data_IF_552837069000
#
_entry.id   IF_552837069000
#
_cell.length_a   1.000
_cell.length_b   1.000
_cell.length_c   1.000
_cell.angle_alpha   90.00
_cell.angle_beta   90.00
_cell.angle_gamma   90.00
#
_symmetry.space_group_name_H-M   'P 1'
#
loop_
_entity.id
_entity.type
_entity.pdbx_description
1 polymer ?
#
# COMPACT_ATOMS: atom_id res chain seq x y z
N UNK A 1 3.55 -9.69 27.33
CA UNK A 1 4.09 -8.83 25.93
C UNK A 1 5.47 -7.77 26.53
N UNK A 2 6.63 -8.17 26.10
CA UNK A 2 7.83 -7.62 25.97
C UNK A 2 7.62 -6.71 24.75
N UNK A 3 6.95 -6.25 23.54
CA UNK A 3 6.55 -5.31 22.56
C UNK A 3 5.73 -5.44 21.87
N UNK A 4 5.04 -4.45 21.06
CA UNK A 4 4.02 -4.31 20.61
C UNK A 4 5.16 -4.04 18.94
N UNK A 5 4.79 -5.06 18.15
CA UNK A 5 5.09 -4.72 16.65
C UNK A 5 3.96 -4.51 15.28
N UNK A 6 3.73 -3.85 14.69
CA UNK A 6 2.79 -3.62 14.00
C UNK A 6 3.20 -2.96 12.51
N UNK A 7 3.07 -3.94 11.52
CA UNK A 7 3.58 -3.84 10.16
C UNK A 7 3.69 -2.97 9.39
N UNK A 8 2.25 -2.09 9.94
CA UNK A 8 1.93 -0.93 9.07
C UNK A 8 1.10 0.08 9.70
N UNK A 9 0.59 1.00 9.27
CA UNK A 9 -0.40 2.06 9.53
C UNK A 9 -1.97 1.76 9.66
N UNK A 10 -2.15 1.19 8.99
CA UNK A 10 -4.00 0.30 8.54
C UNK A 10 -4.68 0.41 9.88
N UNK A 11 -5.72 1.16 10.08
CA UNK A 11 -6.49 0.47 11.48
C UNK A 11 -6.84 -0.85 12.00
N UNK A 12 -6.43 -1.84 10.97
CA UNK A 12 -7.07 -3.52 11.31
C UNK A 12 -5.67 -3.75 11.91
N UNK A 13 -4.35 -3.14 11.67
CA UNK A 13 -3.06 -3.38 12.09
C UNK A 13 -2.55 -2.69 13.43
N UNK A 14 -2.84 -1.22 13.13
CA UNK A 14 -2.25 -0.49 14.43
C UNK A 14 -3.91 -0.46 15.58
N UNK A 15 -4.42 -0.38 15.28
CA UNK A 15 -5.99 0.34 15.82
C UNK A 15 -5.92 -0.22 17.26
N UNK A 16 -5.37 -1.06 18.03
CA UNK A 16 -5.26 -1.84 19.23
C UNK A 16 -3.79 -1.64 19.78
N UNK A 17 -2.77 -0.91 19.13
CA UNK A 17 -1.41 -0.90 19.65
C UNK A 17 -1.09 0.03 20.52
N UNK A 18 -1.95 1.04 20.69
CA UNK A 18 -1.88 2.06 22.05
C UNK A 18 -2.47 1.55 23.43
N UNK A 19 -3.82 0.64 23.13
CA UNK A 19 -3.96 -0.38 24.61
C UNK A 19 -2.93 -1.39 24.71
N UNK A 20 -2.48 -1.90 23.70
CA UNK A 20 -1.89 -2.71 23.88
C UNK A 20 -0.21 -2.23 24.92
N UNK A 21 0.37 -1.17 24.46
CA UNK A 21 1.74 -1.11 24.44
C UNK A 21 1.42 -0.39 26.20
N UNK A 22 0.05 0.30 26.13
CA UNK A 22 -0.04 0.76 27.71
C UNK A 22 -0.54 -0.62 28.76
N UNK A 23 -1.06 -1.31 28.46
CA UNK A 23 -1.88 -2.70 29.01
C UNK A 23 -0.67 -3.50 29.90
N UNK A 24 0.61 -3.37 28.72
CA UNK A 24 1.97 -4.61 29.02
C UNK A 24 2.96 -3.46 29.58
N UNK A 25 2.74 -2.11 29.35
CA UNK A 25 3.95 -0.99 29.34
C UNK A 25 4.99 -1.68 28.41
N UNK A 26 4.63 -1.84 26.88
CA UNK A 26 5.14 -2.60 26.51
C UNK A 26 5.79 -1.23 25.19
N UNK A 27 6.76 -0.92 24.79
CA UNK A 27 6.95 -0.04 23.54
C UNK A 27 6.65 -0.66 22.13
N UNK A 28 5.99 0.09 21.32
CA UNK A 28 5.32 -0.19 19.90
C UNK A 28 6.95 0.06 19.17
N UNK A 29 6.85 -1.16 18.08
CA UNK A 29 8.09 -1.25 16.60
C UNK A 29 6.93 -1.24 15.56
N UNK A 30 7.59 -0.26 14.97
CA UNK A 30 6.82 0.19 13.59
C UNK A 30 8.13 0.70 12.99
N UNK A 31 7.52 1.20 10.93
CA UNK A 31 8.76 1.58 10.86
C UNK A 31 8.47 3.18 10.86
N UNK A 32 9.58 4.48 10.24
CA UNK A 32 9.27 5.66 10.89
C UNK A 32 7.98 6.14 9.88
N UNK A 33 7.59 5.90 9.09
CA UNK A 33 6.89 6.88 7.91
C UNK A 33 5.16 6.51 8.52
N UNK A 34 5.27 5.01 8.65
CA UNK A 34 3.87 4.52 8.94
C UNK A 34 3.63 5.19 10.32
N UNK A 35 4.63 5.17 11.44
CA UNK A 35 4.31 5.70 12.98
C UNK A 35 4.11 7.22 12.67
N UNK A 36 4.66 8.04 11.80
CA UNK A 36 4.49 9.28 11.29
C UNK A 36 2.54 9.51 10.67
N UNK A 37 2.37 8.64 10.05
CA UNK A 37 1.37 8.65 9.09
C UNK A 37 0.27 8.53 9.92
N UNK A 38 0.31 7.51 10.65
CA UNK A 38 -0.31 6.65 11.48
C UNK A 38 -0.80 7.96 12.88
N UNK A 39 0.16 8.74 13.42
CA UNK A 39 0.25 9.97 14.18
C UNK A 39 -0.77 11.26 13.14
N UNK A 40 -0.28 11.35 12.08
CA UNK A 40 -0.91 12.49 11.17
C UNK A 40 -2.75 12.23 11.36
N UNK A 41 -2.61 10.95 11.02
CA UNK A 41 -4.16 10.74 10.23
C UNK A 41 -4.95 10.77 11.91
N UNK A 42 -4.26 10.66 13.33
CA UNK A 42 -5.17 10.60 14.39
C UNK A 42 -5.62 12.00 14.88
N UNK A 43 -4.30 12.66 14.56
CA UNK A 43 -4.78 14.08 14.55
C UNK A 43 -5.24 15.23 13.91
N UNK A 44 -5.25 15.10 12.72
CA UNK A 44 -5.67 15.77 11.67
C UNK A 44 -7.55 15.42 11.54
N UNK A 45 -8.13 16.12 11.63
CA UNK A 45 -9.47 15.72 11.63
C UNK A 45 -10.10 15.36 10.27
N UNK A 46 -9.60 16.01 9.41
CA UNK A 46 -9.90 15.35 8.13
C UNK A 46 -8.95 14.87 7.61
N UNK A 47 -8.46 14.05 7.92
CA UNK A 47 -7.11 13.37 7.03
C UNK A 47 -7.71 12.24 6.18
N UNK A 48 -7.47 11.80 5.11
CA UNK A 48 -8.25 10.62 4.26
C UNK A 48 -9.55 11.81 3.85
N UNK A 49 -9.82 12.69 3.66
CA UNK A 49 -11.16 13.20 3.32
C UNK A 49 -10.92 14.96 3.24
N UNK A 50 -12.19 15.93 2.63
CA UNK A 50 -12.09 17.11 2.76
C UNK A 50 -11.77 17.19 1.14
N UNK A 51 -11.43 18.98 1.03
CA UNK A 51 -11.47 19.98 0.30
C UNK A 51 -10.48 19.43 -1.03
N UNK A 52 -9.03 19.05 -0.29
CA UNK A 52 -7.78 18.49 -0.95
C UNK A 52 -8.07 17.07 -1.63
N UNK A 53 -8.49 16.38 -1.63
CA UNK A 53 -8.80 14.59 -1.40
C UNK A 53 -10.30 14.93 -2.54
N UNK A 54 -11.42 15.74 -2.48
CA UNK A 54 -11.69 15.64 -3.61
C UNK A 54 -11.67 16.94 -4.86
N UNK A 55 -10.89 17.65 -4.55
CA UNK A 55 -10.00 18.40 -5.89
C UNK A 55 -9.01 17.30 -6.19
N UNK A 56 -8.49 16.81 -5.74
CA UNK A 56 -7.37 15.28 -6.34
C UNK A 56 -8.27 14.43 -7.05
N UNK A 57 -9.53 14.12 -6.23
CA UNK A 57 -10.62 12.93 -7.14
C UNK A 57 -11.06 13.73 -8.20
N UNK A 58 -11.30 14.95 -8.32
CA UNK A 58 -11.76 15.55 -9.66
C UNK A 58 -10.59 15.64 -10.63
N UNK A 59 -9.92 16.03 -9.93
CA UNK A 59 -8.38 16.27 -11.14
C UNK A 59 -7.80 14.76 -11.91
N UNK A 60 -8.75 13.69 -11.33
CA UNK A 60 -8.69 12.44 -11.57
C UNK A 60 -9.56 11.93 -12.52
N UNK A 61 -10.71 12.88 -12.83
CA UNK A 61 -12.19 12.11 -13.57
C UNK A 61 -13.18 11.98 -12.68
N UNK A 62 -13.01 12.20 -11.53
CA UNK A 62 -14.20 12.28 -10.63
C UNK A 62 -15.35 13.41 -10.61
N UNK A 63 -15.99 13.19 -12.14
CA UNK A 63 -16.98 14.05 -12.15
C UNK A 63 -18.30 14.67 -11.65
N UNK A 64 -18.72 13.91 -11.00
CA UNK A 64 -20.33 13.70 -10.17
C UNK A 64 -20.16 14.83 -9.38
N UNK A 65 -20.82 15.49 -9.11
CA UNK A 65 -21.40 16.51 -7.45
C UNK A 65 -21.09 16.01 -6.34
N UNK A 66 -22.58 14.70 -6.66
CA UNK A 66 -22.64 14.53 -5.08
C UNK A 66 -21.65 13.30 -4.81
N UNK A 67 -21.00 12.93 -5.14
CA UNK A 67 -19.76 11.82 -5.02
C UNK A 67 -18.47 12.47 -4.70
N UNK A 68 -18.02 13.91 -5.02
CA UNK A 68 -17.43 14.93 -5.09
C UNK A 68 -17.75 15.58 -3.22
N UNK A 69 -18.73 15.77 -3.20
CA UNK A 69 -19.56 16.47 -2.36
C UNK A 69 -19.06 15.24 -0.80
N UNK A 70 -19.36 14.33 -0.89
CA UNK A 70 -19.11 12.79 -0.17
C UNK A 70 -17.95 13.01 0.56
N UNK A 71 -16.88 12.73 -0.52
CA UNK A 71 -15.79 12.84 -0.06
C UNK A 71 -15.02 14.49 0.73
N UNK A 72 -15.73 15.36 0.03
CA UNK A 72 -15.11 16.43 0.77
C UNK A 72 -15.37 16.62 1.89
N UNK A 73 -17.14 16.20 2.45
CA UNK A 73 -17.69 16.27 3.68
C UNK A 73 -17.26 15.02 4.72
N UNK A 74 -16.47 14.05 4.04
CA UNK A 74 -16.26 13.18 4.26
C UNK A 74 -15.36 13.33 6.25
N UNK A 75 -15.61 12.80 7.10
CA UNK A 75 -14.63 13.12 8.31
C UNK A 75 -13.84 11.89 8.24
N UNK A 76 -12.41 12.31 8.92
CA UNK A 76 -11.47 10.81 9.36
C UNK A 76 -12.18 9.73 10.06
N UNK A 77 -12.55 8.61 9.22
CA UNK A 77 -12.39 7.31 10.02
C UNK A 77 -11.77 6.24 10.88
N UNK A 78 -9.89 7.05 10.24
CA UNK A 78 -9.31 6.69 11.40
C UNK A 78 -8.99 6.82 12.53
N UNK A 79 -9.18 8.12 13.36
CA UNK A 79 -9.86 8.03 14.53
C UNK A 79 -10.83 7.82 15.08
N UNK A 80 -11.75 6.96 14.44
CA UNK A 80 -12.93 6.05 15.29
C UNK A 80 -12.44 5.36 15.17
N UNK A 81 -11.29 4.51 14.18
CA UNK A 81 -10.90 3.13 14.62
C UNK A 81 -9.48 2.93 15.32
N UNK A 82 -8.51 3.68 15.24
CA UNK A 82 -7.55 4.27 15.52
C UNK A 82 -7.41 5.14 17.17
N UNK A 83 -7.76 4.99 17.96
CA UNK A 83 -8.55 6.16 19.21
C UNK A 83 -7.20 6.94 19.04
N UNK A 84 -6.13 6.44 19.58
CA UNK A 84 -4.71 7.02 19.54
C UNK A 84 -3.92 6.20 19.05
N UNK A 85 -2.10 6.50 19.00
CA UNK A 85 -1.17 5.94 18.80
C UNK A 85 -0.43 6.12 19.62
N UNK A 86 0.76 5.28 20.22
CA UNK A 86 1.63 5.70 21.44
C UNK A 86 2.59 6.74 20.70
N UNK A 87 3.24 7.88 21.97
CA UNK A 87 3.72 9.11 21.66
C UNK A 87 5.38 8.49 21.15
N UNK A 88 5.46 6.99 21.70
CA UNK A 88 7.44 7.06 21.01
C UNK A 88 6.94 5.52 20.70
N UNK A 89 7.92 5.28 19.71
CA UNK A 89 8.23 3.80 19.17
C UNK A 89 9.32 3.26 18.47
N UNK A 90 9.86 2.59 18.96
CA UNK A 90 11.28 1.58 18.72
C UNK A 90 11.16 1.22 17.08
N UNK A 91 12.30 2.01 16.35
CA UNK A 91 11.55 1.58 15.15
C UNK A 91 12.28 0.19 14.34
N UNK A 92 11.29 -0.10 13.25
CA UNK A 92 11.73 -1.25 12.51
C UNK A 92 12.32 -0.47 11.29
N UNK A 93 13.41 -1.00 10.70
CA UNK A 93 14.55 -0.71 9.42
C UNK A 93 14.74 -2.05 8.70
N UNK A 94 14.44 -1.26 7.23
CA UNK A 94 14.88 -2.73 6.44
C UNK A 94 16.45 -3.21 6.59
N UNK A 95 16.29 -4.35 6.17
CA UNK A 95 17.70 -5.14 6.38
C UNK A 95 18.24 -5.52 7.83
N UNK A 96 17.31 -4.65 8.97
CA UNK A 96 17.74 -4.69 9.97
C UNK A 96 16.77 -6.82 10.85
N UNK A 97 17.72 -6.96 11.97
CA UNK A 97 17.41 -7.77 12.41
C UNK A 97 17.02 -7.90 14.13
N UNK A 98 15.76 -8.88 14.05
CA UNK A 98 15.38 -8.92 15.81
C UNK A 98 15.23 -10.04 16.57
N UNK A 99 15.38 -10.24 17.48
CA UNK A 99 15.26 -11.12 18.15
C UNK A 99 14.36 -11.42 18.73
N UNK A 100 13.00 -12.79 18.31
CA UNK A 100 11.77 -12.57 18.99
C UNK A 100 11.66 -14.33 19.16
N UNK A 101 11.34 -14.36 20.32
CA UNK A 101 11.54 -15.79 20.87
C UNK A 101 13.39 -16.48 20.61
N UNK A 102 13.85 -15.78 21.00
CA UNK A 102 15.17 -16.18 21.01
C UNK A 102 15.75 -16.87 19.40
N UNK A 103 14.82 -16.21 17.86
CA UNK A 103 14.88 -16.92 17.08
C UNK A 103 15.06 -15.24 16.15
N UNK A 104 16.38 -15.17 15.81
CA UNK A 104 16.18 -14.05 14.27
C UNK A 104 15.38 -13.89 13.11
N UNK A 105 14.68 -12.42 13.61
CA UNK A 105 14.01 -12.28 12.18
C UNK A 105 14.31 -10.52 11.33
N UNK A 106 14.33 -11.40 10.22
CA UNK A 106 14.90 -9.94 9.51
C UNK A 106 13.71 -9.19 8.59
N UNK A 107 13.81 -7.31 9.06
CA UNK A 107 12.86 -6.72 8.24
C UNK A 107 13.09 -6.96 7.14
N UNK A 108 11.90 -6.73 6.24
CA UNK A 108 11.57 -6.31 4.76
C UNK A 108 10.90 -5.26 4.42
N UNK A 109 11.23 -4.27 4.01
CA UNK A 109 10.49 -3.24 3.78
C UNK A 109 9.59 -3.14 2.62
N UNK A 110 8.34 -2.88 2.74
CA UNK A 110 7.76 -2.49 1.37
C UNK A 110 6.25 -1.55 1.17
N UNK A 111 6.44 -1.03 -0.16
CA UNK A 111 5.99 -0.03 -0.19
C UNK A 111 4.74 0.07 -1.09
N UNK A 112 3.77 0.89 -1.55
CA UNK A 112 3.01 1.17 -2.39
C UNK A 112 1.62 0.48 -1.65
N UNK A 113 1.76 -0.25 -0.63
CA UNK A 113 -0.01 -0.55 0.21
C UNK A 113 0.09 0.18 1.53
N UNK A 114 1.32 0.53 2.12
CA UNK A 114 1.83 1.75 3.35
C UNK A 114 2.97 2.28 2.65
N UNK A 115 2.78 3.33 3.13
CA UNK A 115 4.24 4.62 3.46
C UNK A 115 5.87 3.49 3.61
N UNK A 116 5.52 3.02 4.28
CA UNK A 116 6.47 1.88 4.86
C UNK A 116 6.17 0.50 5.50
N UNK A 117 5.54 -0.01 5.20
CA UNK A 117 5.13 -1.33 5.44
C UNK A 117 6.32 -2.56 5.89
N UNK A 118 5.92 -3.06 7.17
CA UNK A 118 7.49 -3.46 7.34
C UNK A 118 6.96 -5.19 7.88
N UNK A 119 7.61 -6.16 6.64
CA UNK A 119 7.41 -7.68 6.53
C UNK A 119 8.70 -8.21 7.48
N UNK A 120 8.51 -9.25 7.86
CA UNK A 120 9.65 -9.69 9.16
C UNK A 120 9.38 -11.29 8.73
N UNK A 121 10.67 -11.65 8.41
CA UNK A 121 11.28 -13.10 7.85
C UNK A 121 12.58 -13.67 8.96
N UNK A 122 11.76 -15.29 9.00
CA UNK A 122 12.67 -15.85 10.23
C UNK A 122 13.29 -17.08 9.35
N UNK A 123 14.55 -16.96 8.48
CA UNK A 123 15.31 -18.24 8.31
C UNK A 123 15.12 -19.32 8.63
N UNK A 124 15.87 -19.54 10.39
CA UNK A 124 15.76 -20.90 10.83
C UNK A 124 14.27 -21.24 11.07
N UNK A 125 13.42 -20.41 11.02
CA UNK A 125 11.95 -21.35 10.91
C UNK A 125 11.64 -21.16 9.50
N UNK A 126 12.13 -20.65 9.07
CA UNK A 126 11.14 -20.91 7.55
C UNK A 126 10.11 -20.06 7.36
N UNK A 127 9.95 -18.96 7.95
CA UNK A 127 8.53 -18.26 8.11
C UNK A 127 8.75 -16.81 7.54
N UNK A 128 7.58 -16.61 6.81
CA UNK A 128 7.56 -15.35 6.78
C UNK A 128 6.23 -14.46 7.33
N UNK A 129 6.02 -13.30 8.11
CA UNK A 129 4.76 -12.71 7.87
C UNK A 129 5.22 -11.68 7.54
N UNK A 130 3.73 -12.00 6.27
CA UNK A 130 4.15 -10.92 5.16
C UNK A 130 3.26 -9.54 5.23
N UNK A 131 2.13 -9.46 6.54
CA UNK A 131 1.54 -8.36 6.72
C UNK A 131 0.37 -8.78 5.59
N UNK A 132 0.32 -7.05 5.22
CA UNK A 132 -0.46 -7.32 3.80
C UNK A 132 0.19 -7.24 2.30
N UNK A 133 1.54 -7.44 2.63
CA UNK A 133 2.13 -6.83 0.75
C UNK A 133 2.09 -8.50 0.46
N UNK A 134 1.40 -9.71 0.82
CA UNK A 134 1.46 -10.75 0.08
C UNK A 134 0.51 -11.61 0.97
N UNK A 135 -1.06 -11.62 0.06
CA UNK A 135 -2.43 -12.25 0.60
C UNK A 135 -2.92 -13.34 -0.14
N UNK A 136 -3.08 -14.54 0.23
CA UNK A 136 -3.42 -15.79 -0.37
C UNK A 136 -3.91 -15.62 -1.38
N UNK A 137 -5.23 -14.88 -1.17
CA UNK A 137 -6.68 -14.68 -2.16
C UNK A 137 -6.67 -13.71 -2.88
N UNK A 138 -7.45 -12.62 -2.14
CA UNK A 138 -6.94 -11.18 -2.42
C UNK A 138 -5.83 -10.48 -3.01
N UNK A 139 -5.83 -9.60 -3.97
CA UNK A 139 -4.86 -8.55 -4.03
C UNK A 139 -4.52 -7.56 -2.74
N UNK A 140 -3.33 -7.12 -2.96
CA UNK A 140 -3.07 -6.09 -1.63
C UNK A 140 -3.79 -5.00 -2.34
N UNK A 141 -4.18 -4.14 -1.62
CA UNK A 141 -4.87 -2.89 -1.96
C UNK A 141 -3.88 -1.94 -2.10
N UNK A 142 -3.38 -0.90 -3.36
CA UNK A 142 -2.52 -0.09 -3.97
C UNK A 142 -3.10 1.34 -3.79
N UNK A 143 -2.99 2.22 -3.11
CA UNK A 143 -3.25 3.34 -3.42
C UNK A 143 -2.36 4.63 -3.58
N UNK A 144 -2.63 5.52 -3.90
CA UNK A 144 -2.53 7.11 -4.29
C UNK A 144 -3.04 8.13 -3.53
N UNK A 145 -2.46 8.74 -2.77
CA UNK A 145 -2.78 9.83 -1.64
C UNK A 145 -2.39 10.98 -2.14
N UNK A 146 -3.71 11.89 -1.87
CA UNK A 146 -3.55 13.09 -2.71
C UNK A 146 -2.23 14.17 -1.62
N UNK A 147 -1.58 13.36 -0.45
CA UNK A 147 -0.26 13.81 0.15
C UNK A 147 1.07 13.96 -0.86
N UNK A 148 0.54 12.42 -2.06
CA UNK A 148 1.73 12.53 -2.40
C UNK A 148 1.49 11.74 -4.32
N UNK A 149 0.65 12.88 -4.77
CA UNK A 149 -0.19 13.23 -5.97
C UNK A 149 0.72 12.23 -6.97
N UNK A 150 2.08 12.19 -7.17
CA UNK A 150 2.67 12.12 -8.30
C UNK A 150 3.11 10.85 -7.55
N UNK A 151 2.94 9.90 -6.98
CA UNK A 151 3.69 8.26 -6.12
C UNK A 151 3.25 7.56 -7.07
N UNK A 152 3.95 6.58 -7.94
CA UNK A 152 3.74 5.40 -8.23
C UNK A 152 4.09 4.52 -7.48
N UNK A 153 2.91 3.90 -6.51
CA UNK A 153 2.58 3.16 -5.54
C UNK A 153 2.62 1.85 -6.45
N UNK A 154 1.86 1.49 -7.76
CA UNK A 154 2.22 0.58 -8.40
C UNK A 154 3.46 -0.26 -8.26
N UNK A 155 4.30 0.18 -9.09
CA UNK A 155 5.75 0.14 -9.29
C UNK A 155 6.24 -0.09 -7.76
N UNK A 156 5.82 0.85 -7.12
CA UNK A 156 6.68 0.58 -5.39
C UNK A 156 6.29 -0.87 -5.25
N UNK A 157 5.17 -1.16 -4.76
CA UNK A 157 4.61 -2.39 -4.74
C UNK A 157 5.17 -3.44 -5.36
N UNK A 158 5.02 -3.71 -6.62
CA UNK A 158 5.23 -4.38 -7.31
C UNK A 158 7.19 -4.82 -7.09
N UNK A 159 8.05 -3.71 -7.02
CA UNK A 159 8.89 -4.40 -6.89
C UNK A 159 9.70 -4.84 -5.24
N UNK A 160 8.58 -4.35 -4.61
CA UNK A 160 8.43 -4.68 -3.30
C UNK A 160 7.93 -6.21 -2.92
N UNK A 161 7.17 -6.61 -3.58
CA UNK A 161 6.85 -7.86 -3.29
C UNK A 161 7.84 -8.50 -4.28
N UNK A 162 8.59 -8.63 -4.89
CA UNK A 162 10.06 -9.26 -5.66
C UNK A 162 10.70 -9.05 -4.82
N UNK A 163 10.98 -8.42 -3.39
CA UNK A 163 12.06 -8.93 -2.28
C UNK A 163 11.60 -10.04 -1.96
N UNK A 164 10.33 -10.79 -2.03
CA UNK A 164 10.38 -12.40 -1.55
C UNK A 164 10.75 -13.09 -2.24
N UNK A 165 11.02 -12.87 -3.46
CA UNK A 165 11.55 -14.06 -4.65
C UNK A 165 12.93 -14.86 -3.99
N UNK A 166 13.74 -14.13 -3.44
CA UNK A 166 14.63 -14.66 -3.29
C UNK A 166 14.80 -15.60 -1.69
N UNK A 167 13.86 -15.84 -1.32
CA UNK A 167 13.26 -16.83 -0.06
C UNK A 167 13.51 -17.71 -0.51
N UNK A 168 12.98 -18.83 0.42
CA UNK A 168 13.35 -20.50 -0.08
C UNK A 168 11.96 -20.35 -0.30
N UNK A 169 11.68 -21.62 -1.22
CA UNK A 169 10.53 -22.26 -1.94
C UNK A 169 9.12 -22.54 -1.31
N UNK A 170 10.00 -23.04 -0.01
CA UNK A 170 9.23 -23.68 0.89
C UNK A 170 8.81 -22.56 2.15
N UNK A 171 8.93 -21.09 2.15
CA UNK A 171 8.86 -20.66 3.32
C UNK A 171 7.13 -20.70 3.34
N UNK A 172 6.75 -20.49 4.57
CA UNK A 172 5.92 -20.59 5.08
C UNK A 172 5.14 -19.24 5.32
N UNK A 173 4.29 -18.59 4.43
CA UNK A 173 3.71 -17.68 4.56
C UNK A 173 2.47 -17.08 5.26
N UNK A 174 2.74 -16.43 6.52
CA UNK A 174 1.74 -16.05 7.85
C UNK A 174 0.89 -14.02 6.69
N UNK A 175 0.39 -14.43 6.40
CA UNK A 175 -0.65 -13.08 6.02
C UNK A 175 -1.32 -12.17 7.23
N UNK A 176 -1.60 -11.36 7.12
CA UNK A 176 -2.65 -10.49 7.99
C UNK A 176 -4.13 -10.86 7.79
N UNK A 177 -4.43 -11.16 6.38
CA UNK A 177 -5.77 -11.52 5.66
C UNK A 177 -5.90 -12.76 5.22
N UNK A 178 -6.61 -13.22 5.46
CA UNK A 178 -7.36 -15.24 5.27
C UNK A 178 -6.31 -16.31 5.98
N UNK A 179 -5.74 -17.42 5.38
CA UNK A 179 -5.46 -18.52 6.08
C UNK A 179 -3.57 -18.71 5.67
N UNK A 180 -2.56 -19.39 6.41
CA UNK A 180 -1.29 -19.25 6.18
C UNK A 180 -1.13 -19.67 4.83
N UNK A 181 -0.22 -20.06 3.95
CA UNK A 181 -0.02 -20.87 3.04
C UNK A 181 1.56 -20.73 3.07
N UNK A 182 1.75 -21.48 1.49
CA UNK A 182 3.32 -21.75 0.99
C UNK A 182 2.90 -21.66 -0.60
N UNK A 183 3.62 -21.32 -1.07
CA UNK A 183 4.09 -21.29 -2.94
C UNK A 183 4.03 -19.33 -3.11
N UNK A 184 4.70 -19.37 -1.74
CA UNK A 184 4.81 -17.73 -1.92
C UNK A 184 5.32 -17.07 -3.32
N UNK A 185 6.33 -17.52 -4.16
CA UNK A 185 6.64 -17.56 -6.01
C UNK A 185 5.76 -17.59 -6.89
N UNK A 186 4.76 -18.59 -6.60
CA UNK A 186 3.61 -18.44 -7.24
C UNK A 186 2.66 -17.31 -7.20
N UNK A 187 2.39 -17.04 -5.45
CA UNK A 187 1.72 -16.22 -4.98
C UNK A 187 1.96 -14.73 -5.92
N UNK A 188 3.18 -14.42 -5.42
CA UNK A 188 3.75 -12.93 -6.22
C UNK A 188 4.06 -12.77 -7.48
N UNK A 189 4.17 -13.97 -8.98
CA UNK A 189 3.96 -14.09 -10.45
C UNK A 189 2.57 -13.76 -10.49
N UNK A 190 1.33 -14.14 -9.56
CA UNK A 190 -0.22 -14.14 -9.87
C UNK A 190 -0.49 -12.57 -9.49
N UNK A 191 0.05 -12.00 -8.46
CA UNK A 191 0.18 -10.12 -8.36
C UNK A 191 0.46 -9.98 -9.39
N UNK A 192 1.32 -10.02 -10.00
CA UNK A 192 2.11 -9.52 -11.09
C UNK A 192 1.23 -9.69 -13.05
N UNK A 193 1.12 -10.48 -12.71
CA UNK A 193 -0.23 -10.89 -14.02
C UNK A 193 -1.60 -10.36 -13.48
N UNK A 194 -1.99 -10.28 -12.41
CA UNK A 194 -2.85 -9.51 -12.03
C UNK A 194 -2.86 -8.05 -12.45
N UNK A 195 -2.47 -7.57 -12.12
CA UNK A 195 -1.91 -6.05 -12.27
C UNK A 195 -1.57 -5.59 -13.40
N UNK A 196 -1.06 -6.40 -14.54
CA UNK A 196 -0.68 -6.77 -15.93
C UNK A 196 -1.77 -6.24 -16.37
N UNK A 197 -2.66 -7.23 -16.45
CA UNK A 197 -3.90 -7.91 -16.82
C UNK A 197 -4.75 -6.23 -16.61
N UNK A 198 -5.01 -6.06 -15.17
CA UNK A 198 -5.79 -4.62 -14.82
C UNK A 198 -5.00 -3.51 -15.56
N UNK A 199 -3.85 -3.28 -15.68
CA UNK A 199 -3.20 -2.39 -16.91
C UNK A 199 -3.52 -2.33 -18.16
N UNK A 200 -3.97 -3.08 -18.56
CA UNK A 200 -4.31 -3.62 -19.78
C UNK A 200 -5.74 -3.32 -20.51
N UNK A 201 -6.57 -3.95 -19.11
CA UNK A 201 -8.08 -3.67 -19.59
C UNK A 201 -8.19 -1.87 -19.58
N UNK A 202 -7.42 -1.07 -18.63
CA UNK A 202 -7.54 0.19 -18.67
C UNK A 202 -6.94 0.76 -19.90
N UNK A 203 -5.84 0.27 -20.27
CA UNK A 203 -5.77 0.93 -21.74
C UNK A 203 -6.63 0.76 -22.43
N UNK A 204 -6.93 -0.31 -22.70
CA UNK A 204 -8.21 -0.74 -23.64
C UNK A 204 -9.42 0.14 -23.30
N UNK A 205 -9.87 0.84 -22.72
CA UNK A 205 -11.10 1.10 -22.27
C UNK A 205 -10.34 2.48 -22.95
N UNK A 206 -9.63 3.20 -22.27
CA UNK A 206 -9.33 4.53 -22.60
C UNK A 206 -8.74 4.69 -24.24
N UNK A 207 -8.35 3.62 -25.06
CA UNK A 207 -8.19 3.47 -25.96
C UNK A 207 -9.53 3.65 -26.84
N UNK A 208 -10.44 2.74 -26.36
CA UNK A 208 -11.98 2.92 -27.16
C UNK A 208 -12.88 4.25 -26.79
N UNK A 209 -12.57 4.74 -25.80
CA UNK A 209 -13.37 5.81 -25.51
C UNK A 209 -12.66 7.22 -26.88
N UNK A 210 -11.56 7.15 -26.85
CA UNK A 210 -10.40 8.05 -27.72
C UNK A 210 -11.36 8.37 -29.41
N UNK A 211 -11.29 6.26 -29.29
CA UNK A 211 -11.77 6.05 -31.14
C UNK A 211 -13.19 6.85 -30.91
N UNK A 212 -14.04 6.86 -30.30
CA UNK A 212 -15.40 6.93 -29.90
C UNK A 212 -15.40 8.77 -30.23
N UNK A 213 -14.78 9.64 -29.90
CA UNK A 213 -14.77 11.15 -29.48
C UNK A 213 -14.10 11.11 -30.74
N UNK A 214 -12.95 10.76 -31.46
CA UNK A 214 -12.55 10.80 -32.69
C UNK A 214 -13.46 10.57 -33.88
N UNK A 215 -14.52 10.14 -33.66
CA UNK A 215 -14.86 9.81 -34.51
C UNK A 215 -16.17 10.58 -35.32
N UNK A 216 -16.77 11.00 -33.94
CA UNK A 216 -17.89 12.35 -33.97
C UNK A 216 -17.66 13.78 -33.90
N UNK A 217 -15.95 13.95 -33.74
CA UNK A 217 -15.84 15.05 -34.90
C UNK A 217 -15.84 16.33 -34.66
N UNK A 218 -15.94 16.64 -33.08
CA UNK A 218 -16.19 17.60 -32.05
C UNK A 218 -14.66 18.11 -31.35
N UNK A 219 -14.25 18.78 -31.70
CA UNK A 219 -12.70 19.40 -31.25
C UNK A 219 -13.00 19.29 -29.54
N UNK A 220 -12.77 18.81 -29.15
CA UNK A 220 -12.68 18.47 -27.05
C UNK A 220 -10.75 18.47 -27.42
N UNK A 221 -9.80 19.03 -26.98
CA UNK A 221 -8.86 19.56 -26.44
C UNK A 221 -8.81 18.97 -25.09
N UNK A 222 -8.71 17.52 -24.75
CA UNK A 222 -7.86 17.13 -23.25
C UNK A 222 -6.47 17.62 -24.11
N UNK A 223 -6.19 19.13 -23.43
CA UNK A 223 -4.97 19.69 -23.29
C UNK A 223 -4.42 19.88 -22.01
N UNK A 224 -4.26 18.23 -21.29
CA UNK A 224 -3.97 18.11 -20.02
C UNK A 224 -3.68 16.81 -19.66
N UNK A 225 -4.21 15.84 -20.39
CA UNK A 225 -4.16 14.12 -19.99
C UNK A 225 -2.89 13.59 -20.92
N UNK A 226 -2.57 13.90 -22.56
CA UNK A 226 -2.17 13.24 -23.54
C UNK A 226 -0.62 12.32 -22.84
N UNK A 227 0.11 13.71 -21.89
CA UNK A 227 1.18 13.37 -21.16
C UNK A 227 1.24 12.19 -20.26
N UNK A 228 0.19 12.12 -19.58
CA UNK A 228 0.36 10.95 -18.81
C UNK A 228 -0.30 9.72 -18.77
N UNK A 229 -1.09 9.67 -20.05
CA UNK A 229 -1.63 8.30 -20.48
C UNK A 229 -0.27 7.92 -21.50
N UNK A 230 0.41 8.92 -21.96
CA UNK A 230 2.00 8.57 -22.95
C UNK A 230 2.75 7.85 -21.97
N UNK A 231 3.20 8.81 -20.63
CA UNK A 231 3.77 8.06 -19.70
C UNK A 231 3.25 6.18 -18.74
N UNK A 232 2.25 6.30 -18.94
CA UNK A 232 1.51 4.50 -18.66
C UNK A 232 2.04 3.63 -19.95
N UNK A 233 1.84 3.95 -21.10
CA UNK A 233 2.27 3.46 -22.46
C UNK A 233 3.80 3.46 -22.50
N UNK A 234 4.65 4.31 -22.17
CA UNK A 234 6.01 4.25 -22.02
C UNK A 234 6.55 2.79 -21.15
N UNK A 235 5.97 2.66 -19.56
CA UNK A 235 6.51 2.55 -19.03
C UNK A 235 5.97 0.64 -19.03
N UNK A 236 4.85 0.82 -19.80
CA UNK A 236 4.74 -0.42 -20.34
C UNK A 236 5.83 -1.20 -21.72
N UNK A 237 6.64 0.03 -22.32
CA UNK A 237 7.03 -0.34 -23.46
C UNK A 237 8.02 -0.64 -23.20
N UNK A 238 9.18 -0.13 -22.18
CA UNK A 238 10.61 0.26 -21.68
C UNK A 238 10.82 -1.44 -21.44
N UNK A 239 12.22 -1.45 -22.34
CA UNK A 239 12.64 -2.75 -22.10
C UNK A 239 13.21 -2.59 -20.52
N UNK A 240 12.99 -4.03 -19.53
CA UNK A 240 13.63 -3.88 -18.24
C UNK A 240 15.03 -3.60 -17.94
N UNK A 241 15.96 -2.63 -17.75
CA UNK A 241 17.05 -2.41 -17.14
C UNK A 241 17.17 -3.22 -16.55
N UNK A 242 18.17 -4.86 -16.67
CA UNK A 242 19.02 -5.83 -15.98
C UNK A 242 19.66 -4.63 -15.20
N UNK A 243 19.81 -4.65 -13.99
CA UNK A 243 21.23 -4.21 -13.12
C UNK A 243 21.26 -4.98 -12.17
#
# INVERSE_FOLDING_TARGET
VVRVLVTHMHPDHIGLAHWLCERWQAPLWISATDFQTARYACEVVNSFGGERLAEYFRSHGMTNPDDLDKVRNRKSYYRGLVPDVPKSYARLIDGATLTLGGQAWRCIAGYGHAPEHMALYSQAQGILISGDMVLPRISTNVSVYEMEPEADSLTLFLDSIDRFVPLPQDTLVLPSHGKPFQGLHTRVRQLHEHHRDRLADAVHLIRREQRLIGQDGADLVLAGDVGRGQYLLDALAAPRRRH
#
